data_IF_130361587850
#
_entry.id   IF_130361587850
#
_cell.length_a   1.000
_cell.length_b   1.000
_cell.length_c   1.000
_cell.angle_alpha   90.00
_cell.angle_beta   90.00
_cell.angle_gamma   90.00
#
_symmetry.space_group_name_H-M   'P 1'
#
loop_
_entity.id
_entity.type
_entity.pdbx_description
1 polymer ?
#
# COMPACT_ATOMS: atom_id res chain seq x y z
N UNK A 1 -30.01 10.84 -38.99
CA UNK A 1 -30.09 10.57 -37.66
C UNK A 1 -29.30 9.27 -37.02
N UNK A 2 -28.49 9.42 -36.25
CA UNK A 2 -27.54 9.18 -35.37
C UNK A 2 -26.94 10.08 -34.08
N UNK A 3 -27.70 10.09 -32.87
CA UNK A 3 -27.57 11.10 -32.29
C UNK A 3 -26.75 9.96 -31.05
N UNK A 4 -25.48 10.46 -31.31
CA UNK A 4 -24.69 9.97 -30.59
C UNK A 4 -24.45 10.76 -29.13
N UNK A 5 -25.14 9.74 -28.07
CA UNK A 5 -25.21 10.50 -26.96
C UNK A 5 -24.25 10.67 -26.28
N UNK A 6 -23.57 11.52 -26.05
CA UNK A 6 -21.87 12.06 -25.01
C UNK A 6 -22.90 11.00 -23.65
N UNK A 7 -21.83 10.65 -23.40
CA UNK A 7 -21.24 9.60 -22.06
C UNK A 7 -20.84 10.83 -20.96
N UNK A 8 -22.22 11.02 -19.79
CA UNK A 8 -21.73 12.01 -18.88
C UNK A 8 -20.58 12.08 -17.62
N UNK A 9 -19.73 11.25 -18.24
CA UNK A 9 -17.97 10.38 -17.78
C UNK A 9 -16.87 11.86 -17.92
N UNK A 10 -17.53 12.15 -19.52
CA UNK A 10 -16.14 12.93 -20.43
C UNK A 10 -16.62 14.38 -20.38
N UNK A 11 -15.43 14.82 -19.21
CA UNK A 11 -15.30 16.62 -19.20
C UNK A 11 -14.75 16.76 -20.96
N UNK A 12 -15.24 17.54 -21.57
CA UNK A 12 -14.66 17.79 -22.71
C UNK A 12 -13.97 19.56 -21.92
N UNK A 13 -12.53 18.81 -22.61
CA UNK A 13 -11.15 19.18 -22.46
C UNK A 13 -11.43 20.87 -23.13
N UNK A 14 -12.05 21.54 -23.95
CA UNK A 14 -12.32 22.72 -24.19
C UNK A 14 -13.90 22.72 -24.31
N UNK A 15 -14.08 23.68 -22.92
CA UNK A 15 -15.38 24.39 -23.06
C UNK A 15 -15.91 25.19 -23.93
N UNK A 16 -15.02 26.22 -24.38
CA UNK A 16 -15.07 27.24 -24.72
C UNK A 16 -15.77 27.30 -26.41
N UNK A 17 -15.26 25.72 -27.02
CA UNK A 17 -15.74 25.11 -28.16
C UNK A 17 -17.27 24.82 -28.80
N UNK A 18 -17.87 24.29 -27.45
CA UNK A 18 -19.37 23.69 -27.97
C UNK A 18 -20.39 25.15 -27.81
N UNK A 19 -20.94 25.39 -28.82
CA UNK A 19 -22.05 25.88 -29.04
C UNK A 19 -23.59 25.58 -28.22
N UNK A 20 -23.77 24.49 -27.05
CA UNK A 20 -24.47 24.73 -26.63
C UNK A 20 -23.97 25.02 -24.93
N UNK A 21 -24.97 25.93 -24.72
CA UNK A 21 -24.99 26.70 -23.97
C UNK A 21 -26.24 26.42 -22.88
N UNK A 22 -25.73 25.20 -22.37
CA UNK A 22 -26.33 24.82 -20.64
C UNK A 22 -25.44 23.86 -19.71
N UNK A 23 -24.16 23.81 -20.22
CA UNK A 23 -22.89 23.32 -19.12
C UNK A 23 -22.72 23.86 -17.84
N UNK A 24 -23.99 23.48 -16.61
CA UNK A 24 -23.48 23.76 -15.44
C UNK A 24 -21.86 24.02 -15.21
N UNK A 25 -21.80 25.78 -15.17
CA UNK A 25 -20.06 25.17 -15.07
C UNK A 25 -20.06 25.47 -13.31
N UNK A 26 -19.40 24.94 -13.17
CA UNK A 26 -18.84 24.55 -11.43
C UNK A 26 -18.24 26.08 -10.63
N UNK A 27 -18.23 27.41 -11.89
CA UNK A 27 -18.51 28.60 -11.30
C UNK A 27 -19.50 29.34 -10.70
N UNK A 28 -20.07 28.72 -10.00
CA UNK A 28 -21.41 29.23 -9.22
C UNK A 28 -20.04 30.40 -7.72
N UNK A 29 -19.27 31.05 -7.54
CA UNK A 29 -19.24 31.26 -6.73
C UNK A 29 -19.18 31.59 -5.26
N UNK A 30 -21.01 31.01 -5.15
CA UNK A 30 -21.05 30.56 -3.62
C UNK A 30 -21.11 29.32 -3.39
N UNK A 31 -21.09 28.54 -4.00
CA UNK A 31 -21.09 27.06 -4.00
C UNK A 31 -19.59 26.94 -3.91
N UNK A 32 -18.44 27.30 -4.91
CA UNK A 32 -17.35 26.59 -4.44
C UNK A 32 -16.75 27.81 -2.70
N UNK A 33 -17.35 28.86 -2.73
CA UNK A 33 -17.21 29.59 -1.29
C UNK A 33 -17.52 28.74 0.09
N UNK A 34 -18.59 28.64 -0.26
CA UNK A 34 -19.18 27.47 0.44
C UNK A 34 -18.65 26.24 0.66
N UNK A 35 -18.00 25.51 -0.14
CA UNK A 35 -17.23 24.41 0.50
C UNK A 35 -16.10 24.83 0.46
N UNK A 36 -15.40 25.76 0.42
CA UNK A 36 -14.37 26.05 0.69
C UNK A 36 -14.38 26.39 2.46
N UNK A 37 -15.84 27.13 2.90
CA UNK A 37 -16.15 27.78 4.36
C UNK A 37 -16.36 26.01 4.62
N UNK A 38 -16.57 24.98 4.51
CA UNK A 38 -16.80 23.89 4.98
C UNK A 38 -15.19 23.31 5.07
N UNK A 39 -14.42 23.51 3.88
CA UNK A 39 -13.11 23.04 4.46
C UNK A 39 -12.68 23.33 5.64
N UNK A 40 -12.88 24.37 5.03
CA UNK A 40 -11.53 25.57 6.55
C UNK A 40 -12.30 25.24 7.94
N UNK A 41 -13.52 24.85 8.10
CA UNK A 41 -14.26 25.02 9.27
C UNK A 41 -14.13 23.09 9.59
N UNK A 42 -14.14 22.25 8.75
CA UNK A 42 -13.92 20.98 8.88
C UNK A 42 -12.22 20.73 9.44
N UNK A 43 -11.24 21.65 8.52
CA UNK A 43 -9.41 21.77 8.84
C UNK A 43 -9.89 22.21 9.94
N UNK A 44 -10.15 23.04 10.79
CA UNK A 44 -10.49 23.38 12.22
C UNK A 44 -10.64 22.67 13.29
N UNK A 45 -11.55 21.83 12.90
CA UNK A 45 -12.17 20.36 13.47
C UNK A 45 -11.24 18.98 13.62
N UNK A 46 -10.29 18.87 12.67
CA UNK A 46 -9.33 17.97 12.44
C UNK A 46 -8.43 17.98 11.10
N UNK A 47 -7.75 16.67 11.22
CA UNK A 47 -6.88 16.34 10.05
C UNK A 47 -7.20 15.04 9.54
N UNK A 48 -7.19 14.62 8.19
CA UNK A 48 -6.92 13.83 7.45
C UNK A 48 -5.84 12.72 7.91
N UNK A 49 -5.72 11.66 7.85
CA UNK A 49 -4.30 10.48 8.01
C UNK A 49 -4.67 9.62 7.14
N UNK A 50 -4.28 9.18 6.63
CA UNK A 50 -3.81 8.47 5.82
C UNK A 50 -2.49 7.46 6.37
N UNK A 51 -3.21 6.35 6.56
CA UNK A 51 -1.61 5.24 6.69
C UNK A 51 -1.08 3.86 5.74
N UNK A 52 -0.27 4.47 5.02
CA UNK A 52 0.34 3.43 3.86
C UNK A 52 1.40 2.70 4.31
N UNK A 53 0.93 1.55 4.75
CA UNK A 53 1.70 0.62 5.44
C UNK A 53 2.24 -0.33 4.72
N UNK A 54 3.35 -0.44 3.72
CA UNK A 54 4.15 -1.42 2.53
C UNK A 54 5.30 -2.35 3.06
N UNK A 55 5.70 -2.99 2.15
CA UNK A 55 6.43 -3.66 2.08
C UNK A 55 6.55 -4.68 3.23
N UNK A 56 6.19 -4.94 3.92
CA UNK A 56 5.35 -6.33 4.77
C UNK A 56 5.80 -7.90 3.80
N UNK A 57 5.24 -7.51 2.81
CA UNK A 57 4.85 -8.96 1.97
C UNK A 57 5.87 -9.01 1.02
N UNK A 58 6.91 -8.09 1.01
CA UNK A 58 8.52 -8.48 -0.01
C UNK A 58 9.00 -9.77 0.21
N UNK A 59 8.61 -9.99 -1.02
CA UNK A 59 9.24 -11.77 -1.77
C UNK A 59 9.43 -11.51 -3.32
N UNK A 60 10.52 -12.58 -3.53
CA UNK A 60 10.79 -12.81 -4.91
C UNK A 60 10.38 -14.16 -5.11
N UNK A 61 9.71 -14.10 -6.73
CA UNK A 61 9.35 -15.51 -7.15
C UNK A 61 9.84 -15.96 -8.63
N UNK A 62 10.46 -17.17 -8.50
CA UNK A 62 11.42 -17.78 -9.34
C UNK A 62 10.44 -18.45 -10.44
N UNK A 63 9.96 -18.44 -11.66
CA UNK A 63 9.20 -19.23 -12.57
C UNK A 63 10.10 -18.87 -13.77
N UNK A 64 10.24 -20.80 -13.90
CA UNK A 64 11.24 -20.98 -14.70
C UNK A 64 10.33 -20.98 -16.57
N UNK A 65 8.91 -20.89 -16.36
CA UNK A 65 8.32 -20.54 -17.64
C UNK A 65 8.70 -19.58 -18.36
N UNK A 66 9.28 -18.07 -17.40
CA UNK A 66 9.65 -17.17 -17.56
C UNK A 66 10.86 -17.30 -18.30
N UNK A 67 11.41 -17.80 -18.21
CA UNK A 67 13.15 -18.02 -18.13
C UNK A 67 13.13 -18.23 -19.67
N UNK A 68 13.73 -18.00 -20.70
CA UNK A 68 14.36 -18.58 -21.83
C UNK A 68 15.46 -19.75 -21.88
N UNK A 69 14.93 -21.09 -20.92
CA UNK A 69 15.91 -22.13 -20.78
C UNK A 69 15.22 -23.20 -21.64
N UNK A 70 15.88 -24.01 -22.48
CA UNK A 70 15.61 -24.82 -23.46
C UNK A 70 14.93 -26.43 -22.59
N UNK A 71 14.42 -27.06 -23.09
CA UNK A 71 13.15 -27.97 -22.29
C UNK A 71 14.65 -28.97 -22.00
N UNK A 72 15.26 -29.47 -22.67
CA UNK A 72 16.32 -30.36 -22.72
C UNK A 72 17.66 -30.35 -21.60
N UNK A 73 17.20 -28.80 -20.80
CA UNK A 73 18.07 -28.74 -19.64
C UNK A 73 17.69 -28.72 -18.68
N UNK A 74 16.00 -29.25 -18.39
CA UNK A 74 15.11 -29.21 -17.56
C UNK A 74 14.29 -30.56 -17.29
N UNK A 75 14.60 -31.22 -16.14
CA UNK A 75 14.07 -32.29 -15.48
C UNK A 75 12.40 -32.42 -15.95
N UNK A 76 12.07 -33.00 -16.53
CA UNK A 76 10.34 -33.10 -16.66
C UNK A 76 9.58 -33.21 -15.44
N UNK A 77 9.91 -33.47 -14.41
CA UNK A 77 8.53 -34.02 -13.55
C UNK A 77 9.41 -32.62 -12.44
N UNK A 78 9.60 -31.89 -12.49
CA UNK A 78 10.36 -30.59 -11.31
C UNK A 78 8.98 -29.66 -11.49
N UNK A 79 8.75 -28.59 -10.23
CA UNK A 79 7.91 -28.27 -9.99
C UNK A 79 8.48 -26.25 -11.05
N UNK A 80 7.86 -25.71 -11.84
CA UNK A 80 8.20 -24.93 -12.65
C UNK A 80 8.21 -23.61 -11.72
N UNK A 81 7.83 -23.34 -10.63
CA UNK A 81 8.21 -22.02 -9.40
C UNK A 81 8.03 -22.25 -8.06
N UNK A 82 8.95 -21.47 -7.73
CA UNK A 82 8.94 -21.43 -6.19
C UNK A 82 8.69 -19.77 -6.23
N UNK A 83 8.43 -19.26 -4.56
CA UNK A 83 8.16 -18.39 -3.88
C UNK A 83 8.90 -18.35 -2.91
N UNK A 84 9.85 -17.40 -2.61
CA UNK A 84 10.41 -16.74 -1.59
C UNK A 84 10.31 -15.31 -0.70
N UNK A 85 9.84 -15.52 0.49
CA UNK A 85 9.42 -13.85 1.43
C UNK A 85 10.51 -13.86 1.73
N UNK A 86 11.53 -12.52 1.81
CA UNK A 86 11.96 -11.61 2.47
C UNK A 86 12.41 -11.92 3.78
N UNK A 87 11.21 -11.63 4.19
CA UNK A 87 11.29 -11.77 5.98
C UNK A 87 10.28 -12.71 6.57
N UNK A 88 11.09 -13.57 7.31
CA UNK A 88 10.46 -14.77 7.90
C UNK A 88 9.06 -14.23 8.83
N UNK A 89 8.04 -15.46 8.66
CA UNK A 89 6.47 -15.66 9.21
C UNK A 89 6.40 -14.51 10.20
N UNK A 90 7.34 -14.65 11.18
CA UNK A 90 7.35 -14.34 12.82
C UNK A 90 7.14 -12.89 12.63
N UNK A 91 8.09 -12.71 11.82
CA UNK A 91 8.31 -10.58 11.82
C UNK A 91 7.28 -10.53 10.81
N UNK A 92 6.60 -11.24 10.16
CA UNK A 92 5.98 -10.41 9.24
C UNK A 92 4.28 -10.50 10.14
N UNK A 93 4.77 -11.44 10.98
CA UNK A 93 2.91 -11.45 12.22
C UNK A 93 3.00 -10.05 12.57
N UNK A 94 4.17 -10.17 13.27
CA UNK A 94 4.72 -8.65 14.35
C UNK A 94 4.43 -7.89 13.72
N UNK A 95 4.88 -7.55 12.78
CA UNK A 95 4.91 -6.33 12.43
C UNK A 95 3.18 -6.01 11.60
N UNK A 96 2.56 -6.97 11.35
CA UNK A 96 1.34 -6.88 10.81
C UNK A 96 0.24 -6.75 12.24
N UNK A 97 0.73 -7.15 13.29
CA UNK A 97 0.29 -6.87 14.91
C UNK A 97 0.22 -5.31 14.99
N UNK A 98 1.47 -4.80 15.08
CA UNK A 98 1.74 -3.13 14.87
C UNK A 98 0.55 -2.39 14.11
N UNK A 99 0.59 -2.89 13.08
CA UNK A 99 0.13 -2.54 12.22
C UNK A 99 -1.55 -2.25 12.27
N UNK A 100 -2.07 -3.52 12.79
CA UNK A 100 -3.31 -3.51 13.68
C UNK A 100 -3.60 -2.67 14.74
N UNK A 101 -2.59 -2.29 15.65
CA UNK A 101 -2.31 -1.23 16.28
C UNK A 101 -2.28 0.23 16.23
N UNK A 102 -1.87 0.02 15.33
CA UNK A 102 -1.54 1.41 14.68
C UNK A 102 -2.78 2.24 14.48
N UNK A 103 -3.68 0.98 13.17
CA UNK A 103 -5.36 1.37 13.19
C UNK A 103 -6.05 1.27 14.58
N UNK A 104 -6.25 1.00 15.32
CA UNK A 104 -6.80 0.81 16.70
C UNK A 104 -6.74 1.73 17.43
N UNK A 105 -6.11 2.56 17.26
CA UNK A 105 -5.97 4.13 17.51
C UNK A 105 -7.05 5.08 17.02
N UNK A 106 -7.32 4.63 16.15
CA UNK A 106 -8.58 4.90 15.35
C UNK A 106 -9.85 4.36 15.90
N UNK A 107 -10.88 4.91 16.77
CA UNK A 107 -12.54 4.27 16.47
C UNK A 107 -13.36 5.54 16.75
N UNK A 108 -14.46 5.62 17.18
CA UNK A 108 -15.83 6.39 17.10
C UNK A 108 -15.46 7.13 18.10
N UNK A 109 -14.56 7.34 19.04
CA UNK A 109 -14.92 8.70 19.74
C UNK A 109 -13.74 9.72 19.81
N UNK A 110 -12.31 8.83 18.46
CA UNK A 110 -11.13 9.90 18.32
C UNK A 110 -11.34 10.47 16.73
N UNK A 111 -11.94 9.63 15.78
CA UNK A 111 -11.88 9.38 14.33
C UNK A 111 -13.41 9.24 13.82
N UNK A 112 -13.59 9.75 12.75
CA UNK A 112 -14.18 8.78 11.70
C UNK A 112 -13.95 8.06 10.67
N UNK A 113 -14.29 7.10 10.18
CA UNK A 113 -13.66 6.47 8.97
C UNK A 113 -14.50 7.13 7.97
N UNK A 114 -13.16 7.46 6.24
CA UNK A 114 -13.52 7.61 5.10
C UNK A 114 -13.06 7.02 4.36
N UNK A 115 -13.46 7.20 2.67
CA UNK A 115 -13.04 6.09 1.76
C UNK A 115 -11.36 5.84 1.57
N UNK A 116 -10.83 7.13 1.83
CA UNK A 116 -9.04 7.62 1.50
C UNK A 116 -8.41 7.16 3.24
N UNK A 117 -9.15 7.13 4.16
CA UNK A 117 -8.20 6.69 5.47
C UNK A 117 -9.25 7.80 6.87
N UNK A 118 -8.25 8.15 7.87
CA UNK A 118 -9.47 8.29 8.77
C UNK A 118 -9.16 9.82 9.39
N UNK A 119 -10.71 10.53 9.47
CA UNK A 119 -10.44 11.96 10.39
C UNK A 119 -10.31 12.04 11.55
N UNK A 120 -8.87 12.74 12.32
CA UNK A 120 -9.08 12.54 13.75
C UNK A 120 -9.43 13.59 13.83
N UNK A 121 -10.13 14.11 15.16
CA UNK A 121 -10.38 15.30 15.78
C UNK A 121 -8.74 15.83 16.67
N UNK A 122 -9.71 17.57 16.31
CA UNK A 122 -7.77 18.20 16.60
C UNK A 122 -7.92 17.90 18.38
N UNK A 123 -8.85 17.42 18.92
CA UNK A 123 -8.50 17.30 20.41
C UNK A 123 -7.80 16.12 20.66
N UNK A 124 -7.36 14.89 19.96
CA UNK A 124 -6.41 14.10 20.03
C UNK A 124 -5.60 13.92 19.66
N UNK A 125 -5.01 15.32 18.89
CA UNK A 125 -3.38 15.25 18.04
C UNK A 125 -2.73 15.17 18.86
N UNK A 126 -2.67 15.39 20.45
CA UNK A 126 -1.20 15.17 21.51
C UNK A 126 -1.65 13.68 21.51
N UNK A 127 -2.43 13.23 21.74
CA UNK A 127 -2.65 11.59 22.27
C UNK A 127 -2.01 10.88 20.89
N UNK A 128 -2.36 11.62 19.38
CA UNK A 128 -1.86 11.06 18.18
C UNK A 128 -0.63 10.95 18.33
N UNK A 129 -0.20 12.15 18.11
CA UNK A 129 2.08 12.31 18.28
C UNK A 129 2.40 11.17 19.13
N UNK A 130 2.12 11.89 20.75
CA UNK A 130 2.65 10.37 21.45
C UNK A 130 2.60 8.96 20.86
N UNK A 131 1.57 8.28 20.80
CA UNK A 131 1.32 7.75 20.77
C UNK A 131 2.28 6.76 18.77
N UNK A 132 2.38 7.95 18.07
CA UNK A 132 2.46 7.33 17.01
C UNK A 132 4.59 7.81 17.37
N UNK A 133 5.06 8.41 18.07
CA UNK A 133 6.26 7.95 18.97
C UNK A 133 6.69 7.05 19.11
N UNK A 134 5.84 6.29 20.39
CA UNK A 134 5.74 5.13 21.33
C UNK A 134 5.84 4.17 19.94
N UNK A 135 5.17 3.97 18.80
CA UNK A 135 5.18 2.82 18.25
C UNK A 135 5.98 3.11 17.27
N UNK A 136 6.49 4.53 17.17
CA UNK A 136 8.18 4.38 15.75
C UNK A 136 9.14 3.45 16.71
N UNK A 137 9.45 4.07 18.22
CA UNK A 137 10.00 3.43 18.72
C UNK A 137 10.05 1.81 19.40
N UNK A 138 8.96 1.08 19.13
CA UNK A 138 8.57 -0.02 19.61
C UNK A 138 9.26 -1.12 17.98
N UNK A 139 8.38 -0.76 17.36
CA UNK A 139 8.84 -0.93 15.79
C UNK A 139 10.38 -1.13 15.32
N UNK A 140 11.32 0.10 15.86
CA UNK A 140 12.52 0.35 15.84
C UNK A 140 13.55 -0.94 16.78
N UNK A 141 12.90 -0.89 18.01
CA UNK A 141 13.26 -1.27 19.09
C UNK A 141 13.19 -3.18 18.55
N UNK A 142 12.08 -3.32 17.93
CA UNK A 142 11.64 -5.08 17.54
C UNK A 142 12.92 -5.26 16.43
N UNK A 143 12.88 -4.50 15.19
CA UNK A 143 13.38 -4.71 14.10
C UNK A 143 15.25 -4.65 14.65
N UNK A 144 15.74 -3.65 15.77
CA UNK A 144 17.05 -3.65 15.98
C UNK A 144 17.17 -5.17 16.72
N UNK A 145 16.15 -5.54 17.66
CA UNK A 145 16.58 -7.24 18.24
C UNK A 145 16.40 -8.15 17.58
N UNK A 146 16.16 -8.09 16.62
CA UNK A 146 15.77 -9.20 14.84
C UNK A 146 17.13 -9.47 14.17
N UNK A 147 17.77 -7.63 13.98
CA UNK A 147 18.90 -7.26 13.33
C UNK A 147 20.42 -7.77 14.28
N UNK A 148 20.12 -7.34 15.41
CA UNK A 148 20.99 -7.93 15.89
C UNK A 148 21.52 -9.62 15.73
N UNK A 149 22.87 -9.41 15.89
CA UNK A 149 23.62 -10.52 15.82
C UNK A 149 23.47 -11.15 14.31
N UNK A 150 23.08 -10.57 13.28
CA UNK A 150 23.33 -11.02 11.82
C UNK A 150 22.20 -12.12 11.71
N UNK A 151 21.41 -12.02 12.74
CA UNK A 151 20.31 -13.77 12.24
C UNK A 151 19.46 -13.18 11.13
N UNK A 152 18.98 -11.85 10.93
CA UNK A 152 17.87 -11.67 9.54
C UNK A 152 18.90 -11.78 8.59
N UNK A 153 20.36 -11.08 8.51
CA UNK A 153 21.17 -11.36 7.32
C UNK A 153 21.13 -12.79 6.94
N UNK A 154 21.87 -13.72 7.82
CA UNK A 154 21.60 -14.99 7.51
C UNK A 154 20.38 -15.58 6.89
N UNK A 155 19.29 -15.36 7.56
CA UNK A 155 17.91 -15.51 6.81
C UNK A 155 18.06 -15.40 5.58
N UNK A 156 18.20 -14.01 5.36
CA UNK A 156 18.18 -12.99 3.76
C UNK A 156 19.10 -14.05 3.03
N UNK A 157 20.22 -14.50 3.18
CA UNK A 157 21.05 -15.17 2.46
C UNK A 157 20.76 -16.90 2.43
N UNK A 158 20.46 -16.95 3.39
CA UNK A 158 19.44 -18.40 3.60
C UNK A 158 18.25 -18.20 2.57
N UNK A 159 17.62 -17.49 2.37
CA UNK A 159 16.50 -17.26 1.54
C UNK A 159 16.72 -17.05 0.22
N UNK A 160 17.85 -16.70 -0.09
CA UNK A 160 18.53 -16.28 -1.82
C UNK A 160 19.32 -17.53 -2.09
N UNK A 161 19.79 -18.23 -1.37
CA UNK A 161 20.76 -19.60 -1.61
C UNK A 161 19.46 -20.55 -1.82
N UNK A 162 18.13 -20.71 -1.19
CA UNK A 162 17.24 -21.81 -1.55
C UNK A 162 16.38 -21.38 -2.75
N UNK A 163 16.46 -20.71 -3.10
CA UNK A 163 16.09 -19.89 -5.05
C UNK A 163 17.21 -20.57 -5.75
N UNK A 164 18.16 -20.45 -5.19
CA UNK A 164 19.75 -20.51 -5.93
C UNK A 164 19.47 -22.43 -6.08
N UNK A 165 19.32 -23.12 -5.08
CA UNK A 165 19.20 -24.61 -5.09
C UNK A 165 18.19 -24.97 -5.63
N UNK A 166 17.04 -24.16 -5.80
CA UNK A 166 16.05 -24.55 -6.73
C UNK A 166 16.30 -24.83 -8.44
N UNK A 167 16.90 -23.64 -8.50
CA UNK A 167 17.63 -23.97 -10.18
C UNK A 167 18.44 -24.82 -10.38
N UNK A 168 19.48 -25.59 -9.20
CA UNK A 168 19.90 -26.56 -9.78
C UNK A 168 19.24 -28.22 -9.54
N UNK A 169 17.99 -28.18 -8.55
CA UNK A 169 17.10 -29.41 -8.63
C UNK A 169 16.20 -29.62 -10.04
N UNK A 170 16.03 -28.69 -10.60
CA UNK A 170 15.24 -28.69 -11.67
C UNK A 170 16.71 -29.07 -13.09
N UNK A 171 17.52 -28.30 -12.80
CA UNK A 171 18.14 -28.86 -13.75
C UNK A 171 18.78 -30.32 -14.25
N UNK A 172 19.04 -30.34 -15.57
CA UNK A 172 18.99 -31.87 -15.92
C UNK A 172 20.60 -31.60 -17.04
N UNK A 173 21.23 -31.16 -16.15
CA UNK A 173 23.24 -31.25 -16.01
C UNK A 173 23.27 -32.89 -15.58
N UNK A 174 23.31 -33.17 -16.79
CA UNK A 174 24.33 -34.91 -16.73
C UNK A 174 25.86 -34.27 -17.23
#
# INVERSE_FOLDING_TARGET
MIKDKLDPCQLPLFPELSKESDIASITSLPEFDKALNNLIKISDLGAFIQLNISGLERGYSLNISEMVIPNDFLKDSSPRSTSHHLFPDKIRNQLKKYTYEVKSFFNSKNSFHTDYGYFLFRSHFTMWRHFIDEMEKTVSDYLYSICKGNQYGKYFLNTFQNGYDFLFTIADIT
#
